data_IF_511000853025
#
_entry.id   IF_511000853025
#
_cell.length_a   1.000
_cell.length_b   1.000
_cell.length_c   1.000
_cell.angle_alpha   90.00
_cell.angle_beta   90.00
_cell.angle_gamma   90.00
#
_symmetry.space_group_name_H-M   'P 1'
#
loop_
_entity.id
_entity.type
_entity.pdbx_description
1 polymer ?
#
# COMPACT_ATOMS: atom_id res chain seq x y z
N UNK A 1 18.98 -5.59 10.67
CA UNK A 1 18.60 -6.41 10.04
C UNK A 1 17.38 -6.18 9.77
N UNK A 2 17.30 -6.27 8.58
CA UNK A 2 16.09 -6.15 7.52
C UNK A 2 15.24 -7.66 7.42
N UNK A 3 13.85 -7.95 8.18
CA UNK A 3 13.93 -9.44 8.17
C UNK A 3 11.65 -8.95 7.18
N UNK A 4 11.69 -9.04 6.06
CA UNK A 4 10.37 -8.33 5.41
C UNK A 4 9.24 -9.31 5.23
N UNK A 5 8.31 -9.23 5.88
CA UNK A 5 7.11 -9.90 6.39
C UNK A 5 6.20 -9.98 5.13
N UNK A 6 6.04 -9.52 4.44
CA UNK A 6 6.16 -9.55 2.91
C UNK A 6 6.33 -9.15 1.73
N UNK A 7 7.05 -9.67 0.50
CA UNK A 7 6.98 -9.88 -0.67
C UNK A 7 5.69 -9.69 -1.68
N UNK A 8 6.68 -8.53 -2.33
CA UNK A 8 5.91 -8.22 -3.71
C UNK A 8 6.01 -9.50 -4.96
N UNK A 9 4.65 -9.90 -5.56
CA UNK A 9 5.31 -10.44 -6.42
C UNK A 9 4.51 -10.20 -7.82
N UNK A 10 5.13 -9.84 -8.23
CA UNK A 10 4.95 -9.47 -9.77
C UNK A 10 3.93 -10.57 -10.57
N UNK A 11 2.61 -10.12 -11.15
CA UNK A 11 1.15 -11.16 -12.03
C UNK A 11 1.69 -11.24 -13.68
N UNK A 12 1.85 -12.75 -14.05
CA UNK A 12 1.81 -12.58 -15.42
C UNK A 12 0.44 -12.19 -15.76
N UNK A 13 0.24 -10.90 -16.19
CA UNK A 13 -1.19 -10.87 -16.88
C UNK A 13 -1.35 -10.04 -18.75
N UNK A 14 -1.93 -10.72 -19.19
CA UNK A 14 -2.18 -10.46 -20.71
C UNK A 14 -2.77 -8.48 -20.77
N UNK A 15 -2.16 -7.98 -21.04
CA UNK A 15 -1.98 -6.56 -21.14
C UNK A 15 -2.92 -5.97 -22.22
N UNK A 16 -3.66 -5.82 -22.51
CA UNK A 16 -4.63 -4.81 -23.19
C UNK A 16 -5.49 -3.62 -22.73
N UNK A 17 -4.59 -2.72 -23.90
CA UNK A 17 -4.56 -1.42 -23.61
C UNK A 17 -5.83 -0.64 -25.08
N UNK A 18 -6.13 -1.25 -25.47
CA UNK A 18 -7.16 -1.21 -26.72
C UNK A 18 -8.46 -0.33 -25.98
N UNK A 19 -8.38 1.20 -26.54
CA UNK A 19 -9.53 2.08 -25.89
C UNK A 19 -9.53 2.20 -24.67
N UNK A 20 -8.07 2.25 -24.27
CA UNK A 20 -7.81 2.74 -22.77
C UNK A 20 -7.40 4.14 -22.62
N UNK A 21 -7.84 5.19 -21.68
CA UNK A 21 -7.54 6.91 -21.79
C UNK A 21 -6.97 6.90 -21.00
N UNK A 22 -7.09 6.98 -19.87
CA UNK A 22 -6.02 6.48 -18.87
C UNK A 22 -5.76 5.52 -17.57
N UNK A 23 -4.63 5.09 -17.23
CA UNK A 23 -4.40 4.48 -16.02
C UNK A 23 -4.61 5.35 -14.33
N UNK A 24 -5.24 4.06 -13.87
CA UNK A 24 -5.51 4.43 -12.25
C UNK A 24 -4.17 3.54 -11.16
N UNK A 25 -3.58 4.75 -10.35
CA UNK A 25 -2.40 3.52 -9.34
C UNK A 25 -2.98 3.95 -7.75
N UNK A 26 -3.16 3.27 -6.61
CA UNK A 26 -3.31 3.55 -5.65
C UNK A 26 -2.34 3.22 -4.78
N UNK A 27 -0.97 2.87 -5.24
CA UNK A 27 0.33 2.56 -4.47
C UNK A 27 1.58 2.29 -5.97
N UNK A 28 2.60 2.56 -5.12
CA UNK A 28 3.93 2.67 -5.44
C UNK A 28 4.32 1.33 -6.18
N UNK A 29 4.29 -0.05 -5.80
CA UNK A 29 3.69 -1.03 -6.22
C UNK A 29 2.86 -1.29 -7.65
N UNK A 30 2.15 -0.85 -7.39
CA UNK A 30 1.47 -1.01 -8.72
C UNK A 30 1.52 0.00 -9.90
N UNK A 31 2.28 1.28 -9.71
CA UNK A 31 3.19 1.75 -10.72
C UNK A 31 4.13 0.50 -11.47
N UNK A 32 5.09 0.40 -10.15
CA UNK A 32 6.52 -0.75 -10.43
C UNK A 32 6.33 -1.95 -11.19
N UNK A 33 4.97 -2.61 -11.06
CA UNK A 33 4.73 -3.82 -11.59
C UNK A 33 4.28 -3.82 -13.14
N UNK A 34 2.95 -2.51 -13.36
CA UNK A 34 2.69 -2.44 -14.61
C UNK A 34 3.89 -1.55 -15.21
N UNK A 35 4.77 -0.90 -14.86
CA UNK A 35 5.85 -0.38 -15.68
C UNK A 35 6.85 -1.78 -15.90
N UNK A 36 6.97 -3.01 -15.35
CA UNK A 36 7.41 -3.97 -16.04
C UNK A 36 6.81 -4.95 -16.59
N UNK A 37 5.55 -4.87 -16.66
CA UNK A 37 4.76 -5.55 -17.83
C UNK A 37 4.51 -4.77 -18.91
N UNK A 38 4.74 -3.15 -18.95
CA UNK A 38 4.49 -2.80 -20.38
C UNK A 38 5.08 -1.37 -20.46
N UNK A 39 5.94 -1.18 -21.73
CA UNK A 39 6.71 0.01 -22.16
C UNK A 39 6.09 1.43 -22.37
N UNK A 40 4.91 1.27 -22.05
CA UNK A 40 3.70 2.52 -22.69
C UNK A 40 3.94 3.36 -21.43
N UNK A 41 4.10 4.80 -22.07
CA UNK A 41 4.40 5.58 -21.12
C UNK A 41 3.46 7.16 -21.53
N UNK A 42 2.72 6.65 -22.73
CA UNK A 42 1.97 7.89 -22.98
C UNK A 42 0.68 8.12 -22.18
N UNK A 43 0.23 7.08 -21.88
CA UNK A 43 -1.32 7.40 -21.24
C UNK A 43 -1.28 8.47 -19.92
N UNK A 44 -2.35 8.99 -19.81
CA UNK A 44 -2.45 10.02 -18.63
C UNK A 44 -2.48 8.54 -17.50
N UNK A 45 -2.18 9.18 -16.29
CA UNK A 45 -1.74 8.13 -14.96
C UNK A 45 -2.59 9.35 -13.85
N UNK A 46 -3.59 8.83 -13.27
CA UNK A 46 -4.29 9.09 -12.03
C UNK A 46 -3.94 8.31 -10.80
N UNK A 47 -3.25 9.04 -9.56
CA UNK A 47 -2.61 8.29 -8.42
C UNK A 47 -3.33 8.83 -7.11
N UNK A 48 -2.92 8.12 -6.66
CA UNK A 48 -3.94 8.38 -5.29
C UNK A 48 -3.54 9.37 -4.42
N UNK A 49 -2.03 9.48 -4.06
CA UNK A 49 -1.27 10.54 -3.70
C UNK A 49 0.07 10.91 -4.10
N UNK A 50 0.61 11.47 -3.43
CA UNK A 50 2.51 12.51 -4.25
C UNK A 50 3.16 11.17 -4.02
N UNK A 51 3.25 9.93 -3.11
CA UNK A 51 4.38 9.20 -3.32
C UNK A 51 4.19 8.07 -4.57
N UNK A 52 2.34 8.32 -5.06
CA UNK A 52 2.38 6.87 -5.96
C UNK A 52 2.40 7.90 -7.49
N UNK A 53 2.25 9.07 -7.49
CA UNK A 53 2.59 10.02 -8.30
C UNK A 53 4.14 10.22 -8.85
N UNK A 54 4.81 10.67 -7.57
CA UNK A 54 6.40 10.17 -7.92
C UNK A 54 6.94 9.21 -8.86
N UNK A 55 6.74 7.95 -8.06
CA UNK A 55 7.05 6.37 -8.62
C UNK A 55 6.82 6.89 -10.26
N UNK A 56 5.10 7.70 -10.37
CA UNK A 56 4.96 6.96 -11.62
C UNK A 56 6.00 8.18 -12.76
N UNK A 57 6.19 8.99 -12.22
CA UNK A 57 7.10 10.22 -12.92
C UNK A 57 8.89 9.64 -13.33
N UNK A 58 8.84 8.31 -11.91
CA UNK A 58 10.27 7.99 -12.04
C UNK A 58 10.45 6.60 -13.02
N UNK A 59 8.73 5.84 -13.36
CA UNK A 59 8.27 4.92 -14.36
C UNK A 59 8.74 5.89 -15.50
N UNK A 60 8.15 7.13 -15.72
CA UNK A 60 8.87 8.05 -17.05
C UNK A 60 7.67 7.93 -17.90
N UNK A 61 6.50 8.44 -17.02
CA UNK A 61 4.76 8.81 -17.05
C UNK A 61 4.90 10.33 -17.02
N UNK A 62 4.58 11.22 -18.61
CA UNK A 62 4.90 12.40 -18.12
C UNK A 62 3.55 13.30 -17.94
N UNK A 63 2.49 12.70 -17.86
CA UNK A 63 0.70 13.13 -17.97
C UNK A 63 0.39 12.39 -16.20
N UNK A 64 0.37 13.13 -15.24
CA UNK A 64 0.23 12.62 -13.90
C UNK A 64 -0.44 13.69 -13.23
N UNK A 65 -1.68 13.08 -12.50
CA UNK A 65 -2.86 13.62 -11.29
C UNK A 65 -2.25 13.13 -10.65
N UNK A 66 -2.41 13.85 -9.31
CA UNK A 66 -2.54 12.86 -8.19
C UNK A 66 -3.79 13.57 -7.31
N UNK A 67 -4.15 12.89 -6.61
CA UNK A 67 -5.47 13.45 -5.95
C UNK A 67 -4.71 13.35 -4.38
N UNK A 68 -3.95 13.64 -4.12
CA UNK A 68 -2.83 13.72 -3.21
C UNK A 68 -3.82 13.44 -1.72
N UNK A 69 -4.45 12.16 -1.83
CA UNK A 69 -5.14 11.64 -0.52
C UNK A 69 -5.79 10.45 -0.56
N UNK A 70 -6.90 10.23 -0.46
CA UNK A 70 -6.98 8.20 -0.31
C UNK A 70 -7.50 8.42 -1.46
N UNK A 71 -8.42 6.41 -1.64
CA UNK A 71 -9.30 6.22 -2.63
C UNK A 71 -10.81 7.01 -2.81
N UNK A 72 -10.56 7.75 -1.74
CA UNK A 72 -12.56 7.85 -1.86
C UNK A 72 -11.92 9.98 -2.55
N UNK A 73 -11.15 10.16 -2.55
CA UNK A 73 -10.25 11.39 -3.33
C UNK A 73 -9.61 11.18 -4.70
N UNK A 74 -8.86 9.86 -4.76
CA UNK A 74 -8.66 9.60 -6.13
C UNK A 74 -10.28 9.13 -6.82
N UNK A 75 -11.04 8.95 -6.16
CA UNK A 75 -12.76 8.43 -7.07
C UNK A 75 -13.53 9.62 -7.18
N UNK A 76 -12.78 10.69 -6.73
CA UNK A 76 -14.04 12.28 -6.81
C UNK A 76 -12.71 12.96 -7.63
N UNK A 77 -12.26 13.07 -7.82
CA UNK A 77 -11.07 13.58 -8.91
C UNK A 77 -11.18 12.33 -10.25
N UNK A 78 -11.49 11.12 -10.51
CA UNK A 78 -12.57 10.76 -11.75
C UNK A 78 -13.77 10.85 -12.05
N UNK A 79 -14.55 11.41 -10.92
CA UNK A 79 -16.06 11.90 -11.30
C UNK A 79 -15.77 13.34 -11.71
N UNK A 80 -14.70 13.79 -11.75
CA UNK A 80 -14.65 15.25 -11.66
C UNK A 80 -14.27 15.63 -13.18
N UNK A 81 -13.03 14.85 -13.46
CA UNK A 81 -12.11 15.08 -14.67
C UNK A 81 -11.67 14.05 -15.52
N UNK A 82 -12.31 12.94 -15.29
CA UNK A 82 -12.31 12.08 -16.23
C UNK A 82 -13.31 10.79 -16.70
N UNK A 83 -14.86 11.76 -16.69
CA UNK A 83 -16.04 11.27 -16.65
C UNK A 83 -16.20 10.56 -18.09
N UNK A 84 -16.60 9.33 -18.36
CA UNK A 84 -16.88 9.05 -19.59
C UNK A 84 -15.35 8.45 -20.08
N UNK A 85 -14.72 8.35 -18.99
CA UNK A 85 -13.30 7.58 -19.95
C UNK A 85 -13.67 6.22 -19.11
N UNK A 86 -12.74 5.47 -20.08
CA UNK A 86 -12.19 4.30 -19.85
C UNK A 86 -10.60 4.27 -19.09
N UNK A 87 -10.91 3.43 -17.89
CA UNK A 87 -9.42 3.68 -17.62
C UNK A 87 -9.00 2.37 -16.57
N UNK A 88 -7.71 2.41 -16.58
CA UNK A 88 -7.26 0.98 -16.16
C UNK A 88 -7.06 1.28 -14.68
N UNK A 89 -7.35 0.15 -13.72
CA UNK A 89 -6.79 0.50 -12.53
C UNK A 89 -5.92 -1.01 -12.07
N UNK A 90 -4.62 -0.62 -12.33
CA UNK A 90 -3.28 -1.48 -12.19
C UNK A 90 -2.94 -1.50 -10.50
N UNK A 91 -3.56 -2.44 -9.90
CA UNK A 91 -3.52 -3.19 -8.44
C UNK A 91 -3.18 -4.34 -8.27
N UNK A 92 -3.04 -4.46 -6.79
CA UNK A 92 -2.92 -5.31 -6.15
C UNK A 92 -4.06 -6.59 -6.53
N UNK A 93 -3.65 -7.76 -6.05
CA UNK A 93 -4.72 -8.82 -6.34
C UNK A 93 -5.71 -9.05 -5.35
N UNK A 94 -5.35 -8.17 -3.95
CA UNK A 94 -6.62 -8.09 -2.94
C UNK A 94 -6.32 -6.16 -2.64
N UNK A 95 -6.52 -5.28 -3.22
CA UNK A 95 -6.37 -4.18 -3.22
C UNK A 95 -7.33 -3.77 -2.14
N UNK A 96 -7.09 -2.62 -1.26
CA UNK A 96 -7.40 -2.12 0.40
C UNK A 96 -8.75 -1.55 -0.12
N UNK A 97 -9.55 -1.47 -1.05
CA UNK A 97 -10.51 -0.94 -1.48
C UNK A 97 -11.19 -0.99 -2.59
N UNK A 98 -12.29 -0.53 -3.21
CA UNK A 98 -12.55 -1.19 -4.33
C UNK A 98 -13.00 0.41 -5.31
N UNK A 99 -12.08 1.06 -5.94
CA UNK A 99 -12.61 2.24 -6.73
C UNK A 99 -13.21 1.93 -7.80
N UNK A 100 -13.71 0.52 -8.48
CA UNK A 100 -14.67 0.92 -9.70
C UNK A 100 -16.39 1.11 -8.72
N UNK A 101 -16.58 0.52 -7.69
CA UNK A 101 -17.05 1.04 -6.91
C UNK A 101 -17.44 1.93 -6.38
N UNK A 102 -16.32 2.89 -5.51
CA UNK A 102 -16.44 4.45 -5.46
C UNK A 102 -16.78 5.24 -6.27
N UNK A 103 -15.92 4.85 -7.67
CA UNK A 103 -16.42 5.59 -9.14
C UNK A 103 -18.11 6.12 -9.99
N UNK A 104 -18.24 4.68 -9.49
CA UNK A 104 -19.84 4.14 -10.32
C UNK A 104 -19.70 4.55 -11.52
N UNK A 105 -20.84 4.79 -11.99
CA UNK A 105 -21.07 4.73 -13.35
C UNK A 105 -20.12 6.44 -14.28
N UNK A 106 -19.69 7.13 -13.37
CA UNK A 106 -18.69 8.29 -14.08
C UNK A 106 -17.63 7.56 -14.85
N UNK A 107 -17.27 6.60 -15.09
CA UNK A 107 -16.36 6.43 -16.00
C UNK A 107 -15.90 4.57 -15.66
N UNK A 108 -15.40 4.01 -16.82
CA UNK A 108 -15.77 2.67 -16.66
C UNK A 108 -14.61 2.23 -16.38
N UNK A 109 -14.56 1.81 -15.43
CA UNK A 109 -13.37 1.29 -14.60
C UNK A 109 -12.39 -0.01 -14.60
N UNK A 110 -11.37 -0.72 -15.24
CA UNK A 110 -11.46 -1.85 -15.45
C UNK A 110 -10.18 -2.26 -14.52
N UNK A 111 -10.07 -3.19 -13.09
CA UNK A 111 -9.22 -3.82 -12.61
C UNK A 111 -8.45 -4.65 -13.38
N UNK A 112 -7.16 -4.53 -12.77
CA UNK A 112 -6.10 -4.95 -13.61
C UNK A 112 -5.17 -5.71 -12.32
N UNK A 113 -5.17 -6.80 -11.78
CA UNK A 113 -4.27 -7.17 -10.63
C UNK A 113 -2.73 -7.23 -11.30
N UNK A 114 -1.87 -6.62 -11.40
CA UNK A 114 -0.73 -6.38 -11.89
C UNK A 114 0.36 -7.14 -10.59
N UNK A 115 -0.09 -7.73 -9.22
CA UNK A 115 1.26 -7.49 -8.59
C UNK A 115 0.02 -8.45 -7.42
N UNK A 116 1.29 -9.10 -6.09
CA UNK A 116 0.44 -9.48 -5.13
C UNK A 116 1.64 -9.16 -4.04
N UNK A 117 1.09 -9.21 -2.67
CA UNK A 117 1.61 -9.19 -1.24
C UNK A 117 1.49 -10.79 -0.98
N UNK A 118 2.82 -11.40 -1.07
CA UNK A 118 2.90 -13.07 -0.42
C UNK A 118 3.30 -12.55 1.07
N UNK A 119 3.56 -13.41 1.92
CA UNK A 119 3.78 -13.35 3.07
C UNK A 119 5.11 -14.70 3.02
N UNK A 120 6.45 -14.19 3.58
CA UNK A 120 7.63 -14.50 3.61
C UNK A 120 7.67 -15.46 4.39
N UNK A 121 7.11 -15.89 5.27
CA UNK A 121 6.98 -17.02 6.56
C UNK A 121 8.81 -16.83 7.06
N UNK A 122 9.34 -16.02 6.68
CA UNK A 122 10.59 -15.19 7.32
C UNK A 122 9.98 -15.00 9.15
N UNK A 123 10.76 -16.02 9.82
CA UNK A 123 11.05 -16.27 11.52
C UNK A 123 11.37 -14.27 12.20
N UNK A 124 10.74 -13.88 12.39
CA UNK A 124 11.22 -12.15 13.72
C UNK A 124 12.61 -12.71 14.17
N UNK A 125 13.33 -11.73 13.76
CA UNK A 125 14.78 -12.05 14.14
C UNK A 125 14.95 -12.51 15.83
N UNK A 126 15.86 -12.76 16.49
CA UNK A 126 16.10 -13.32 17.60
C UNK A 126 16.00 -12.00 18.80
N UNK A 127 16.66 -10.90 18.60
CA UNK A 127 16.81 -9.36 19.12
C UNK A 127 15.88 -8.58 18.24
N UNK A 128 15.08 -7.96 18.91
CA UNK A 128 14.55 -6.72 18.73
C UNK A 128 13.92 -6.20 19.99
N UNK A 129 13.76 -4.61 19.88
CA UNK A 129 13.06 -4.28 20.57
C UNK A 129 10.81 -3.54 20.57
N UNK A 130 11.53 -3.29 19.32
CA UNK A 130 10.06 -2.80 18.96
C UNK A 130 10.30 -3.39 16.81
N UNK A 131 8.60 -3.36 16.48
CA UNK A 131 8.19 -3.64 15.15
C UNK A 131 7.56 -2.24 14.84
N UNK A 132 8.02 -1.87 13.25
CA UNK A 132 6.97 -1.05 12.89
C UNK A 132 5.79 -1.81 11.31
N UNK A 133 4.83 -1.10 11.87
CA UNK A 133 3.77 -1.99 10.85
C UNK A 133 2.98 -0.97 9.90
N UNK A 134 3.64 -1.43 8.80
CA UNK A 134 3.03 -0.33 7.48
C UNK A 134 2.12 0.01 7.04
N UNK A 135 1.09 -1.37 7.36
CA UNK A 135 -0.10 -2.03 6.61
C UNK A 135 -1.13 -2.97 7.17
N UNK A 136 -2.27 -3.10 7.30
CA UNK A 136 -3.31 -3.98 7.95
C UNK A 136 -2.89 -5.43 7.44
N UNK A 137 -1.78 -5.49 5.97
CA UNK A 137 -2.01 -7.14 5.95
C UNK A 137 -0.44 -7.49 6.61
N UNK A 138 0.54 -6.79 6.58
CA UNK A 138 1.41 -6.72 7.36
C UNK A 138 1.38 -7.40 8.85
N UNK A 139 0.45 -6.67 9.27
CA UNK A 139 -0.30 -6.62 11.13
C UNK A 139 -0.33 -8.06 11.30
N UNK A 140 -1.92 -8.56 10.23
CA UNK A 140 -2.23 -9.90 9.98
C UNK A 140 -0.84 -10.90 9.88
N UNK A 141 -0.06 -10.68 9.08
CA UNK A 141 1.49 -11.53 8.86
C UNK A 141 2.13 -11.86 10.23
N UNK A 142 2.84 -10.72 10.97
CA UNK A 142 3.43 -10.98 12.08
C UNK A 142 2.18 -11.62 13.24
N UNK A 143 1.15 -11.09 13.23
CA UNK A 143 0.17 -11.99 14.22
C UNK A 143 0.25 -13.41 13.86
N UNK A 144 0.52 -13.97 12.42
CA UNK A 144 0.46 -15.53 12.04
C UNK A 144 1.55 -15.66 12.30
N UNK A 145 2.44 -15.06 12.66
CA UNK A 145 4.29 -15.74 12.66
C UNK A 145 4.99 -16.08 14.03
N UNK A 146 4.58 -14.46 14.45
CA UNK A 146 5.21 -14.31 15.99
C UNK A 146 4.42 -15.31 17.50
N UNK A 147 5.12 -15.74 17.98
CA UNK A 147 4.67 -16.78 19.18
C UNK A 147 4.65 -15.68 20.47
N UNK A 148 3.66 -15.70 21.22
CA UNK A 148 3.00 -15.22 22.40
C UNK A 148 4.18 -14.53 23.29
N UNK A 149 4.99 -15.65 23.25
CA UNK A 149 6.48 -15.01 23.97
C UNK A 149 7.58 -13.93 23.18
N UNK A 150 7.46 -14.07 21.87
CA UNK A 150 8.39 -13.80 21.36
C UNK A 150 7.66 -12.46 21.31
N UNK A 151 6.78 -11.49 21.49
CA UNK A 151 6.03 -9.85 21.86
C UNK A 151 6.09 -10.00 23.20
N UNK A 152 6.62 -9.98 23.90
CA UNK A 152 6.84 -9.62 25.47
C UNK A 152 7.72 -9.14 25.53
N UNK A 153 7.04 -7.69 26.61
CA UNK A 153 7.72 -6.70 27.25
C UNK A 153 8.51 -5.89 25.54
N UNK A 154 7.97 -6.29 24.38
CA UNK A 154 8.11 -5.66 23.10
C UNK A 154 7.35 -4.49 22.78
N UNK A 155 7.42 -3.70 21.43
CA UNK A 155 6.31 -2.42 21.38
C UNK A 155 5.97 -2.98 20.11
N UNK A 156 5.12 -2.45 19.67
CA UNK A 156 4.61 -2.39 18.25
C UNK A 156 4.17 -1.40 18.05
N UNK A 157 4.48 -0.27 16.37
CA UNK A 157 4.25 0.53 16.49
C UNK A 157 3.34 0.85 15.07
N UNK A 158 2.01 1.04 14.74
CA UNK A 158 1.22 0.72 13.18
C UNK A 158 0.73 2.10 13.00
N UNK A 159 1.27 2.32 11.30
CA UNK A 159 0.33 3.16 10.77
C UNK A 159 -0.95 3.90 11.01
N UNK A 160 -1.53 2.52 11.24
CA UNK A 160 -2.73 3.31 11.36
C UNK A 160 -3.65 2.01 12.30
N UNK A 161 -5.05 2.15 13.14
CA UNK A 161 -5.86 1.65 14.02
C UNK A 161 -5.99 0.01 13.07
N UNK A 162 -6.37 0.41 11.74
CA UNK A 162 -6.06 -1.17 11.27
C UNK A 162 -5.27 -2.48 11.57
N UNK A 163 -4.04 -1.30 10.98
CA UNK A 163 -2.81 -2.10 11.13
C UNK A 163 -2.75 -2.86 12.47
N UNK A 164 -3.00 -2.08 12.99
CA UNK A 164 -2.73 -2.39 14.93
C UNK A 164 -3.49 -3.94 15.43
N UNK A 165 -5.01 -3.48 14.81
CA UNK A 165 -5.75 -4.77 15.31
C UNK A 165 -5.97 -6.20 15.02
N UNK A 166 -4.89 -6.71 14.47
CA UNK A 166 -4.20 -7.93 14.45
C UNK A 166 -3.59 -8.36 15.44
N UNK A 167 -2.89 -7.18 16.05
CA UNK A 167 -1.59 -7.12 17.40
C UNK A 167 -2.25 -7.15 18.60
N UNK A 168 -3.11 -6.93 19.09
CA UNK A 168 -4.05 -6.53 20.13
C UNK A 168 -4.30 -8.06 21.20
N UNK A 169 -4.08 -9.13 20.41
CA UNK A 169 -3.98 -10.48 21.03
C UNK A 169 -2.91 -11.26 21.30
N UNK A 170 -1.91 -10.31 21.35
CA UNK A 170 -0.49 -10.54 21.70
C UNK A 170 0.31 -10.07 22.39
N UNK A 171 1.20 -10.48 23.16
CA UNK A 171 1.16 -10.04 24.68
C UNK A 171 2.57 -8.74 24.50
N UNK A 172 2.19 -7.78 23.76
CA UNK A 172 3.10 -6.64 23.23
C UNK A 172 3.40 -5.89 25.08
N UNK A 173 3.77 -5.35 25.72
CA UNK A 173 4.09 -4.19 26.46
C UNK A 173 3.25 -3.46 25.85
N UNK A 174 3.65 -2.51 24.92
CA UNK A 174 2.46 -1.38 23.97
C UNK A 174 2.23 -1.37 22.61
N UNK A 175 0.92 -1.22 22.24
CA UNK A 175 0.65 -1.27 21.17
C UNK A 175 0.32 0.03 20.35
N UNK A 176 1.27 1.04 20.07
CA UNK A 176 1.29 2.04 19.41
C UNK A 176 0.37 2.70 18.03
N UNK A 177 -0.47 3.46 17.33
CA UNK A 177 -0.44 3.79 16.39
C UNK A 177 -0.28 5.18 16.55
N UNK A 178 0.05 5.43 15.06
CA UNK A 178 0.50 6.84 14.32
C UNK A 178 -0.28 8.05 14.53
N UNK A 179 -0.35 9.12 14.78
CA UNK A 179 -0.89 10.48 14.57
C UNK A 179 -1.56 10.66 13.25
N UNK A 180 -1.02 10.01 12.14
CA UNK A 180 -1.08 10.03 11.03
C UNK A 180 -0.97 8.89 9.90
N UNK A 181 -0.92 8.40 8.86
CA UNK A 181 -0.59 7.62 7.75
C UNK A 181 0.13 7.72 7.28
N UNK A 182 1.42 8.67 7.70
CA UNK A 182 2.98 8.48 6.72
C UNK A 182 3.91 7.82 7.94
N UNK A 183 5.32 7.74 7.12
CA UNK A 183 6.05 7.39 7.88
C UNK A 183 6.63 7.97 8.94
N UNK A 184 7.00 9.55 8.70
CA UNK A 184 7.59 10.93 9.80
C UNK A 184 6.74 10.25 11.45
N UNK A 185 5.31 10.14 11.10
CA UNK A 185 4.49 10.03 12.33
C UNK A 185 4.67 9.08 12.65
N UNK A 186 5.01 7.25 11.99
CA UNK A 186 5.58 6.03 12.83
C UNK A 186 6.56 6.06 13.28
N UNK A 187 7.46 6.81 12.57
CA UNK A 187 8.90 6.84 13.74
C UNK A 187 8.46 8.11 14.82
N UNK A 188 8.04 8.95 14.71
CA UNK A 188 7.52 9.95 15.75
C UNK A 188 6.92 8.94 17.02
N UNK A 189 6.15 8.00 16.57
CA UNK A 189 5.29 7.04 17.47
C UNK A 189 5.97 6.11 18.08
N UNK A 190 7.43 5.63 17.14
CA UNK A 190 8.56 4.87 17.99
C UNK A 190 8.46 5.17 19.19
N UNK A 191 8.96 6.63 19.65
CA UNK A 191 9.94 7.18 20.71
C UNK A 191 10.85 7.06 20.16
N UNK A 192 12.10 7.94 21.35
CA UNK A 192 12.97 8.06 21.52
C UNK A 192 13.83 6.28 22.09
N UNK A 193 14.67 5.75 21.81
CA UNK A 193 15.01 4.58 22.38
C UNK A 193 14.74 4.84 23.77
N UNK A 194 14.56 4.07 24.94
CA UNK A 194 14.74 4.30 26.47
C UNK A 194 15.95 4.21 26.65
N UNK A 195 16.55 5.19 27.27
CA UNK A 195 18.68 5.04 27.98
C UNK A 195 18.23 4.35 29.06
N UNK A 196 18.09 3.24 29.22
CA UNK A 196 18.28 2.30 30.87
C UNK A 196 19.45 2.64 31.29
N UNK A 197 19.49 3.84 32.34
CA UNK A 197 20.93 4.01 33.27
C UNK A 197 21.11 2.95 33.84
#
# INVERSE_FOLDING_TARGET
MVAPLLQIHALPVALDLSGVHALAFTSVNGVAAFAALSETRTLPVLAVGEATARAAREAGFAIIRSADGDLADLAAMIRAEARGLAIVHACAAEPAGDLRAAVGDAAAIRTLPVYEARETGVAAPWAWDAVLIHSPRAGRALAGSLSPKASEGRVAVAISPAAAAPLERLPFAEVRVAAAPTEDALLAALGKPGVSV
#
